data_IF_762482516146
#
_entry.id   IF_762482516146
#
_cell.length_a   1.000
_cell.length_b   1.000
_cell.length_c   1.000
_cell.angle_alpha   90.00
_cell.angle_beta   90.00
_cell.angle_gamma   90.00
#
_symmetry.space_group_name_H-M   'P 1'
#
loop_
_entity.id
_entity.type
_entity.pdbx_description
1 polymer ?
#
# COMPACT_ATOMS: atom_id res chain seq x y z
N UNK A 1 28.86 4.10 -3.30
CA UNK A 1 28.15 4.40 -2.96
C UNK A 1 27.23 5.48 -2.70
N UNK A 2 27.27 6.76 -3.35
CA UNK A 2 27.39 8.23 -2.72
C UNK A 2 26.40 7.93 -1.36
N UNK A 3 26.72 8.92 -0.11
CA UNK A 3 26.05 8.98 0.69
C UNK A 3 24.74 9.64 0.93
N UNK A 4 24.63 10.93 0.28
CA UNK A 4 23.86 11.82 0.06
C UNK A 4 22.54 11.26 -0.89
N UNK A 5 23.28 10.75 -1.81
CA UNK A 5 21.81 9.91 -2.01
C UNK A 5 20.98 9.07 -1.59
N UNK A 6 21.30 7.96 -0.37
CA UNK A 6 20.84 7.66 -0.01
C UNK A 6 20.22 7.94 1.48
N UNK A 7 20.76 8.80 1.48
CA UNK A 7 19.76 10.36 2.33
C UNK A 7 18.72 10.63 1.64
N UNK A 8 18.94 11.53 0.81
CA UNK A 8 17.38 11.79 -0.25
C UNK A 8 16.58 11.00 -0.37
N UNK A 9 16.72 9.52 -1.22
CA UNK A 9 15.71 8.60 -0.97
C UNK A 9 15.33 8.35 0.33
N UNK A 10 15.77 8.33 1.40
CA UNK A 10 15.16 8.38 2.16
C UNK A 10 13.95 9.37 3.00
N UNK A 11 14.91 10.61 2.84
CA UNK A 11 14.02 11.46 2.72
C UNK A 11 12.69 11.71 2.01
N UNK A 12 12.54 11.20 0.47
CA UNK A 12 11.59 11.25 0.20
C UNK A 12 10.43 10.29 0.09
N UNK A 13 11.36 9.32 0.54
CA UNK A 13 10.18 7.86 0.97
C UNK A 13 9.17 8.05 1.98
N UNK A 14 10.23 8.91 2.96
CA UNK A 14 9.27 9.72 4.19
C UNK A 14 8.43 10.67 4.39
N UNK A 15 8.29 11.50 3.22
CA UNK A 15 7.38 12.41 2.93
C UNK A 15 6.31 11.64 1.93
N UNK A 16 6.83 10.81 1.16
CA UNK A 16 5.69 10.02 -0.09
C UNK A 16 4.83 8.97 1.01
N UNK A 17 5.41 9.14 2.63
CA UNK A 17 4.57 8.52 3.35
C UNK A 17 3.80 9.08 4.14
N UNK A 18 4.36 10.11 4.29
CA UNK A 18 3.40 11.36 5.08
C UNK A 18 1.97 11.58 4.11
N UNK A 19 2.41 11.75 3.44
CA UNK A 19 1.65 12.13 1.89
C UNK A 19 0.24 11.07 1.92
N UNK A 20 0.49 9.65 1.94
CA UNK A 20 -0.24 8.48 1.91
C UNK A 20 -0.99 8.17 3.32
N UNK A 21 -0.96 8.80 4.48
CA UNK A 21 -1.15 8.89 5.66
C UNK A 21 -2.05 9.86 6.01
N UNK A 22 -1.80 11.15 5.32
CA UNK A 22 -3.10 12.24 4.69
C UNK A 22 -4.02 12.03 3.94
N UNK A 23 -3.78 11.21 3.33
CA UNK A 23 -5.13 10.54 2.31
C UNK A 23 -5.61 9.50 2.57
N UNK A 24 -5.36 8.92 4.09
CA UNK A 24 -5.91 8.05 4.48
C UNK A 24 -5.89 6.25 3.80
N UNK A 25 -4.69 6.46 2.63
CA UNK A 25 -4.34 5.33 1.90
C UNK A 25 -4.09 3.82 2.62
N UNK A 26 -3.70 4.58 3.44
CA UNK A 26 -3.51 2.63 4.40
C UNK A 26 -2.11 1.85 4.11
N UNK A 27 -1.44 2.48 3.61
CA UNK A 27 -0.40 1.64 2.96
C UNK A 27 0.58 1.91 4.45
N UNK A 28 1.63 0.55 4.00
CA UNK A 28 2.91 0.85 5.28
C UNK A 28 3.84 0.89 4.15
N UNK A 29 4.66 1.70 5.45
CA UNK A 29 6.29 1.82 4.52
C UNK A 29 6.76 1.00 3.76
N UNK A 30 6.98 -0.20 3.88
CA UNK A 30 7.61 -1.22 3.06
C UNK A 30 6.72 -1.38 1.97
N UNK A 31 5.34 -1.34 1.53
CA UNK A 31 4.82 -1.26 0.47
C UNK A 31 4.76 0.01 -0.41
N UNK A 32 4.97 0.84 0.51
CA UNK A 32 5.49 2.17 -0.23
C UNK A 32 6.53 2.32 -1.20
N UNK A 33 7.65 1.99 -0.36
CA UNK A 33 8.47 1.69 -0.64
C UNK A 33 8.92 0.51 -2.45
N UNK A 34 8.33 -0.33 -1.95
CA UNK A 34 7.78 -1.66 -3.08
C UNK A 34 7.54 -0.71 -4.12
N UNK A 35 5.99 -0.13 -3.80
CA UNK A 35 5.08 0.70 -5.27
C UNK A 35 6.30 1.72 -6.13
N UNK A 36 7.02 2.50 -5.07
CA UNK A 36 7.71 3.48 -5.50
C UNK A 36 9.30 2.89 -6.54
N UNK A 37 9.86 1.66 -6.10
CA UNK A 37 9.93 0.93 -6.83
C UNK A 37 10.04 0.31 -8.23
N UNK A 38 8.63 0.02 -8.10
CA UNK A 38 8.04 -0.21 -9.56
C UNK A 38 7.81 0.73 -10.06
N UNK A 39 7.37 1.61 -9.77
CA UNK A 39 6.84 2.73 -10.61
C UNK A 39 7.88 3.72 -11.28
N UNK A 40 9.39 3.09 -10.47
CA UNK A 40 10.90 3.75 -11.62
C UNK A 40 11.23 2.66 -12.58
N UNK A 41 10.62 1.36 -12.84
CA UNK A 41 10.88 0.61 -13.63
C UNK A 41 10.10 0.45 -14.71
N UNK A 42 9.17 1.84 -14.75
CA UNK A 42 8.25 2.62 -15.73
C UNK A 42 6.58 1.50 -15.81
N UNK A 43 6.48 0.99 -14.57
CA UNK A 43 4.54 0.80 -14.02
C UNK A 43 4.16 1.77 -14.00
N UNK A 44 2.62 1.38 -14.29
CA UNK A 44 1.67 2.65 -14.26
C UNK A 44 1.15 2.57 -12.76
N UNK A 45 1.05 3.61 -11.84
CA UNK A 45 0.88 4.03 -10.57
C UNK A 45 -0.66 3.62 -10.68
N UNK A 46 -1.72 3.28 -11.39
CA UNK A 46 -2.84 3.20 -11.44
C UNK A 46 -2.97 1.75 -11.46
N UNK A 47 -2.23 1.03 -12.69
CA UNK A 47 -2.14 -0.49 -12.01
C UNK A 47 -2.02 -0.79 -11.09
N UNK A 48 -0.72 -0.70 -10.60
CA UNK A 48 -0.13 -1.02 -9.42
C UNK A 48 -1.30 -0.54 -8.24
N UNK A 49 -2.13 0.64 -8.25
CA UNK A 49 -3.44 0.76 -7.38
C UNK A 49 -4.28 -0.23 -7.51
N UNK A 50 -4.68 -0.62 -8.75
CA UNK A 50 -6.05 -1.72 -8.64
C UNK A 50 -5.47 -3.09 -8.32
N UNK A 51 -4.39 -3.27 -8.95
CA UNK A 51 -2.82 -4.73 -7.67
C UNK A 51 -3.26 -4.46 -6.29
N UNK A 52 -2.93 -3.60 -5.86
CA UNK A 52 -2.61 -3.66 -4.63
C UNK A 52 -4.32 -3.59 -3.67
N UNK A 53 -5.20 -2.84 -4.11
CA UNK A 53 -6.67 -3.11 -3.93
C UNK A 53 -7.12 -4.71 -3.77
N UNK A 54 -6.68 -5.08 -5.26
CA UNK A 54 -7.36 -6.51 -4.93
C UNK A 54 -6.51 -7.58 -4.27
N UNK A 55 -5.15 -7.47 -4.11
CA UNK A 55 -4.71 -8.28 -2.83
C UNK A 55 -5.38 -8.05 -1.35
N UNK A 56 -5.03 -6.67 -1.27
CA UNK A 56 -6.44 -6.50 0.07
C UNK A 56 -7.78 -7.06 0.14
N UNK A 57 -8.80 -7.44 -1.17
CA UNK A 57 -9.72 -7.87 -1.13
C UNK A 57 -9.32 -9.24 -0.30
N UNK A 58 -8.49 -9.67 -1.13
CA UNK A 58 -8.62 -11.67 -1.00
C UNK A 58 -7.53 -12.07 0.46
N UNK A 59 -6.82 -11.11 1.00
CA UNK A 59 -6.29 -11.75 1.80
C UNK A 59 -7.70 -10.98 3.11
N UNK A 60 -8.51 -10.23 3.13
CA UNK A 60 -9.67 -9.96 4.12
C UNK A 60 -10.22 -11.64 4.04
N UNK A 61 -10.48 -12.28 5.28
CA UNK A 61 -10.99 -13.41 6.08
C UNK A 61 -12.46 -13.32 5.38
N UNK A 62 -12.83 -14.18 4.82
CA UNK A 62 -14.26 -14.14 4.70
C UNK A 62 -15.16 -13.85 5.81
N UNK A 63 -15.89 -12.66 5.69
CA UNK A 63 -17.10 -12.76 7.07
C UNK A 63 -17.65 -13.83 7.88
N UNK A 64 -17.74 -14.12 8.73
CA UNK A 64 -17.85 -14.81 9.78
C UNK A 64 -19.42 -15.33 9.24
N UNK A 65 -19.46 -16.78 9.07
CA UNK A 65 -21.20 -17.15 8.53
C UNK A 65 -22.13 -16.16 9.36
N UNK A 66 -23.01 -15.90 9.17
CA UNK A 66 -24.11 -15.11 9.99
C UNK A 66 -24.51 -16.32 10.84
N UNK A 67 -24.85 -16.28 12.15
CA UNK A 67 -25.25 -17.38 13.13
C UNK A 67 -26.82 -17.27 12.60
N UNK A 68 -27.35 -17.89 11.49
CA UNK A 68 -28.49 -18.21 11.09
C UNK A 68 -29.82 -18.08 12.32
N UNK A 69 -29.59 -17.13 13.20
CA UNK A 69 -30.71 -17.12 14.55
C UNK A 69 -31.63 -17.94 13.92
N UNK A 70 -32.40 -18.86 14.21
CA UNK A 70 -33.71 -19.53 14.52
C UNK A 70 -34.78 -18.01 14.68
N UNK A 71 -35.70 -17.59 14.14
CA UNK A 71 -36.58 -16.89 13.95
C UNK A 71 -37.62 -17.63 15.47
N UNK A 72 -38.13 -16.73 16.32
CA UNK A 72 -39.32 -17.48 16.76
C UNK A 72 -40.32 -17.31 16.60
#
# INVERSE_FOLDING_TARGET
MDPEAARTARDSLELAFHMSNILETGLDRHTLSILIALCEIGLNPESLAAMVKELRRESRPPPPPETVAPLP
#
